data_IF_991194628245
#
_entry.id   IF_991194628245
#
_cell.length_a   1.000
_cell.length_b   1.000
_cell.length_c   1.000
_cell.angle_alpha   90.00
_cell.angle_beta   90.00
_cell.angle_gamma   90.00
#
_symmetry.space_group_name_H-M   'P 1'
#
loop_
_entity.id
_entity.type
_entity.pdbx_description
1 polymer ?
#
# COMPACT_ATOMS: atom_id res chain seq x y z
N UNK A 1 -22.50 25.93 9.95
CA UNK A 1 -23.36 24.69 9.52
C UNK A 1 -22.82 23.61 10.10
N UNK A 2 -23.58 22.97 11.12
CA UNK A 2 -22.73 21.39 11.87
C UNK A 2 -24.07 19.97 11.26
N UNK A 3 -24.68 20.45 10.24
CA UNK A 3 -25.84 19.20 10.35
C UNK A 3 -26.02 19.67 8.50
N UNK A 4 -25.30 19.52 8.09
CA UNK A 4 -25.26 18.89 6.21
C UNK A 4 -24.71 17.63 6.58
N UNK A 5 -26.13 17.09 5.62
CA UNK A 5 -25.34 15.68 5.39
C UNK A 5 -25.28 15.65 4.10
N UNK A 6 -25.42 16.23 2.97
CA UNK A 6 -25.07 16.22 1.23
C UNK A 6 -24.70 17.09 0.79
N UNK A 7 -23.19 17.32 0.16
CA UNK A 7 -23.18 18.38 -0.74
C UNK A 7 -22.13 18.03 -1.62
N UNK A 8 -22.90 18.32 -2.94
CA UNK A 8 -22.88 18.53 -4.69
C UNK A 8 -22.17 19.95 -5.02
N UNK A 9 -20.92 19.73 -4.89
CA UNK A 9 -20.44 21.38 -5.46
C UNK A 9 -19.83 21.01 -6.94
N UNK A 10 -19.83 19.56 -7.58
CA UNK A 10 -18.84 19.12 -8.86
C UNK A 10 -19.47 19.70 -9.97
N UNK A 11 -18.66 19.91 -10.87
CA UNK A 11 -18.49 21.06 -12.85
C UNK A 11 -18.89 22.24 -12.03
N UNK A 12 -17.79 23.11 -11.14
CA UNK A 12 -18.06 24.60 -11.21
C UNK A 12 -16.60 24.64 -11.10
N UNK A 13 -16.38 25.86 -10.70
CA UNK A 13 -14.48 26.84 -11.43
C UNK A 13 -14.48 27.07 -9.79
N UNK A 14 -14.80 26.71 -8.93
CA UNK A 14 -13.71 26.16 -7.20
C UNK A 14 -12.80 26.53 -7.48
N UNK A 15 -11.83 27.52 -7.01
CA UNK A 15 -10.23 27.37 -7.11
C UNK A 15 -9.90 27.85 -5.04
N UNK A 16 -8.76 27.06 -5.61
CA UNK A 16 -8.11 27.28 -3.89
C UNK A 16 -7.85 25.92 -3.32
N UNK A 17 -7.82 26.08 -1.62
CA UNK A 17 -7.42 24.82 -0.79
C UNK A 17 -9.17 25.01 -0.44
N UNK A 18 -9.13 23.25 -0.26
CA UNK A 18 -10.24 23.07 0.49
C UNK A 18 -10.12 23.64 1.95
N UNK A 19 -11.18 24.20 2.61
CA UNK A 19 -10.95 25.05 3.80
C UNK A 19 -11.00 24.27 4.84
N UNK A 20 -9.89 24.76 6.14
CA UNK A 20 -10.25 23.36 7.45
C UNK A 20 -11.76 23.31 8.09
N UNK A 21 -12.30 24.89 7.67
CA UNK A 21 -13.90 24.77 8.21
C UNK A 21 -14.58 23.71 8.03
N UNK A 22 -14.50 23.17 6.73
CA UNK A 22 -15.20 21.50 6.55
C UNK A 22 -14.95 20.52 7.39
N UNK A 23 -13.48 20.28 7.95
CA UNK A 23 -13.42 19.39 8.78
C UNK A 23 -14.61 19.33 10.18
N UNK A 24 -15.64 20.62 10.43
CA UNK A 24 -16.46 20.71 11.28
C UNK A 24 -17.82 20.13 10.85
N UNK A 25 -17.88 19.72 9.79
CA UNK A 25 -19.12 18.47 9.34
C UNK A 25 -18.82 17.20 9.15
N UNK A 26 -19.13 16.95 10.76
CA UNK A 26 -19.45 15.69 10.96
C UNK A 26 -20.42 15.10 10.71
N UNK A 27 -21.26 15.21 10.29
CA UNK A 27 -22.55 14.59 9.74
C UNK A 27 -22.65 14.59 7.94
N UNK A 28 -21.87 14.60 7.12
CA UNK A 28 -21.50 15.26 5.84
C UNK A 28 -21.59 13.49 5.08
N UNK A 29 -22.63 12.76 4.92
CA UNK A 29 -22.45 11.44 4.18
C UNK A 29 -22.71 11.41 2.72
N UNK A 30 -22.52 12.59 2.08
CA UNK A 30 -22.70 12.81 0.61
C UNK A 30 -21.15 13.79 0.61
N UNK A 31 -20.43 13.61 -0.19
CA UNK A 31 -19.81 14.54 -0.92
C UNK A 31 -19.15 14.75 -2.18
N UNK A 32 -19.30 15.47 -3.22
CA UNK A 32 -18.82 15.57 -4.34
C UNK A 32 -18.48 17.03 -4.88
N UNK A 33 -17.01 16.85 -5.17
CA UNK A 33 -16.12 18.08 -5.44
C UNK A 33 -15.12 18.31 -6.59
N UNK A 34 -16.20 17.24 -7.24
CA UNK A 34 -15.13 16.85 -8.80
C UNK A 34 -15.47 18.01 -9.88
N UNK A 35 -14.70 17.31 -11.13
CA UNK A 35 -14.38 18.80 -11.56
C UNK A 35 -14.60 20.16 -11.42
N UNK A 36 -13.38 20.85 -10.74
CA UNK A 36 -13.07 22.06 -10.16
C UNK A 36 -12.08 22.03 -10.21
N UNK A 37 -11.44 23.33 -9.85
CA UNK A 37 -9.83 23.53 -9.89
C UNK A 37 -9.71 23.98 -8.60
N UNK A 38 -10.02 23.22 -7.46
CA UNK A 38 -9.25 23.11 -6.13
C UNK A 38 -7.70 22.76 -6.08
N UNK A 39 -7.12 22.68 -5.40
CA UNK A 39 -5.91 22.81 -5.08
C UNK A 39 -4.79 22.14 -3.73
N UNK A 40 -3.88 22.13 -3.68
CA UNK A 40 -3.28 21.67 -2.69
C UNK A 40 -4.03 20.37 -1.43
N UNK A 41 -3.57 20.14 -0.28
CA UNK A 41 -3.63 18.98 0.64
C UNK A 41 -5.00 18.66 0.82
N UNK A 42 -5.98 17.65 0.44
CA UNK A 42 -7.02 17.12 1.14
C UNK A 42 -6.77 17.03 2.37
N UNK A 43 -7.50 17.53 3.62
CA UNK A 43 -7.48 18.02 5.05
C UNK A 43 -7.42 16.74 5.39
N UNK A 44 -6.17 16.34 6.43
CA UNK A 44 -6.22 14.95 7.02
C UNK A 44 -6.80 15.06 8.42
N UNK A 45 -7.00 14.32 8.94
CA UNK A 45 -8.17 13.68 10.48
C UNK A 45 -9.74 13.83 10.13
N UNK A 46 -10.17 13.60 9.23
CA UNK A 46 -11.19 14.13 8.93
C UNK A 46 -12.77 12.95 8.25
N UNK A 47 -13.51 13.37 7.76
CA UNK A 47 -14.65 12.02 7.00
C UNK A 47 -14.05 12.75 5.91
N UNK A 48 -13.54 14.06 5.65
CA UNK A 48 -12.80 13.83 4.07
C UNK A 48 -12.00 12.91 3.39
N UNK A 49 -11.46 12.40 4.44
CA UNK A 49 -10.47 11.39 3.78
C UNK A 49 -11.58 9.81 3.69
N UNK A 50 -12.89 9.94 4.34
CA UNK A 50 -13.35 8.87 4.03
C UNK A 50 -14.10 8.50 2.51
N UNK A 51 -14.72 9.98 2.05
CA UNK A 51 -15.08 9.94 0.82
C UNK A 51 -14.26 9.17 -0.54
N UNK A 52 -14.99 8.64 -1.40
CA UNK A 52 -14.24 7.64 -2.88
C UNK A 52 -13.20 9.04 -3.26
N UNK A 53 -12.36 8.67 -4.12
CA UNK A 53 -11.74 9.28 -5.22
C UNK A 53 -12.21 10.12 -6.10
N UNK A 54 -13.23 9.42 -5.99
CA UNK A 54 -14.17 10.15 -7.79
C UNK A 54 -14.84 11.65 -7.19
N UNK A 55 -15.07 11.62 -6.37
CA UNK A 55 -15.77 12.56 -5.05
C UNK A 55 -14.55 13.99 -5.38
N UNK A 56 -13.26 13.56 -5.69
CA UNK A 56 -12.17 14.70 -5.75
C UNK A 56 -11.47 14.81 -7.30
N UNK A 57 -12.16 14.13 -8.27
CA UNK A 57 -11.48 13.55 -9.62
C UNK A 57 -11.86 15.03 -10.58
N UNK A 58 -10.64 15.61 -11.42
CA UNK A 58 -10.84 16.78 -12.28
C UNK A 58 -10.76 17.89 -11.28
N UNK A 59 -9.52 18.13 -10.50
CA UNK A 59 -9.13 18.79 -9.41
C UNK A 59 -7.83 18.41 -9.88
N UNK A 60 -7.15 19.17 -11.16
CA UNK A 60 -5.50 18.97 -11.14
C UNK A 60 -4.50 19.00 -10.74
N UNK A 61 -4.36 20.16 -9.40
CA UNK A 61 -4.09 20.46 -8.52
C UNK A 61 -4.03 19.88 -7.08
N UNK A 62 -5.20 19.17 -6.78
CA UNK A 62 -5.21 18.60 -5.43
C UNK A 62 -4.80 17.26 -5.51
N UNK A 63 -4.23 17.09 -4.25
CA UNK A 63 -3.71 15.99 -3.65
C UNK A 63 -3.65 15.67 -2.11
N UNK A 64 -3.22 14.53 -1.74
CA UNK A 64 -3.18 13.91 -0.59
C UNK A 64 -4.26 12.71 -0.29
N UNK A 65 -4.67 12.02 0.56
CA UNK A 65 -5.77 10.98 0.60
C UNK A 65 -7.14 11.49 0.45
N UNK A 66 -7.62 10.77 -0.37
CA UNK A 66 -7.73 9.21 -1.13
C UNK A 66 -7.36 9.43 -2.03
N UNK A 67 -6.57 10.15 -2.46
CA UNK A 67 -6.01 10.51 -4.24
C UNK A 67 -4.92 9.76 -3.98
N UNK A 68 -4.22 9.22 -5.22
CA UNK A 68 -3.30 8.52 -5.57
C UNK A 68 -1.86 9.77 -5.34
N UNK A 69 -2.25 10.90 -5.93
CA UNK A 69 -1.14 11.99 -6.03
C UNK A 69 -0.60 12.15 -4.37
N UNK A 70 0.43 12.12 -3.96
CA UNK A 70 0.97 12.96 -2.93
C UNK A 70 0.88 14.16 -3.32
N UNK A 71 1.35 15.14 -2.16
CA UNK A 71 1.33 16.51 -1.98
C UNK A 71 3.07 16.51 -2.18
N UNK A 72 3.61 17.28 -3.02
CA UNK A 72 5.31 17.59 -2.88
C UNK A 72 5.20 19.09 -2.08
N UNK A 73 5.66 18.39 -1.04
CA UNK A 73 6.58 19.38 0.20
C UNK A 73 7.25 19.78 -0.19
N UNK A 74 7.35 21.49 -0.65
CA UNK A 74 8.55 22.38 -0.07
C UNK A 74 8.65 22.97 1.29
N UNK A 75 9.49 22.56 2.04
CA UNK A 75 9.37 22.37 3.61
C UNK A 75 9.78 24.00 3.89
N UNK A 76 8.73 24.44 4.56
CA UNK A 76 9.27 25.42 5.47
C UNK A 76 8.18 25.13 6.82
N UNK A 77 8.31 24.38 7.39
CA UNK A 77 8.34 24.19 8.99
C UNK A 77 7.86 22.53 9.07
N UNK A 78 9.03 22.27 9.87
CA UNK A 78 9.00 21.57 11.10
C UNK A 78 7.79 20.42 11.71
N UNK A 79 8.69 19.00 11.20
CA UNK A 79 8.44 18.08 12.33
C UNK A 79 7.37 16.61 12.30
N UNK A 80 8.23 15.88 11.91
CA UNK A 80 8.04 14.41 12.21
C UNK A 80 6.46 13.69 12.61
N UNK A 81 5.93 12.81 11.27
CA UNK A 81 5.52 11.46 11.47
C UNK A 81 6.13 10.53 10.41
N UNK A 82 7.01 9.91 10.65
CA UNK A 82 7.22 8.22 9.91
C UNK A 82 6.12 7.68 9.79
N UNK A 83 5.09 7.74 8.70
CA UNK A 83 4.54 6.78 8.55
C UNK A 83 4.50 6.17 7.16
N UNK A 84 5.49 5.40 7.09
CA UNK A 84 5.50 4.81 5.97
C UNK A 84 4.61 3.91 6.12
N UNK A 85 3.36 3.43 4.78
CA UNK A 85 2.68 2.52 4.67
C UNK A 85 1.53 2.52 3.36
N UNK A 86 1.73 1.88 2.65
CA UNK A 86 1.19 1.11 1.88
C UNK A 86 1.66 0.90 0.64
N UNK A 87 2.66 1.27 0.07
CA UNK A 87 3.10 0.98 -1.53
C UNK A 87 4.48 0.31 -1.33
N UNK A 88 5.34 1.11 -0.36
CA UNK A 88 7.30 0.62 -0.58
C UNK A 88 6.90 -0.63 0.03
N UNK A 89 6.46 -0.90 1.19
CA UNK A 89 6.02 -2.50 1.23
C UNK A 89 5.83 -3.65 0.70
N UNK A 90 5.31 -3.44 -0.28
CA UNK A 90 4.98 -4.42 -1.19
C UNK A 90 6.24 -4.90 -2.09
N UNK A 91 6.86 -3.93 -2.41
CA UNK A 91 8.34 -3.96 -2.99
C UNK A 91 9.46 -4.25 -1.99
N UNK A 92 10.08 -4.04 -1.40
CA UNK A 92 10.81 -4.59 -0.52
C UNK A 92 10.09 -6.06 0.24
N UNK A 93 8.86 -6.29 0.93
CA UNK A 93 8.43 -7.76 0.73
C UNK A 93 8.32 -8.81 -0.63
N UNK A 94 8.60 -8.33 -1.76
CA UNK A 94 8.66 -9.17 -2.70
C UNK A 94 10.29 -9.42 -2.95
N UNK A 95 11.11 -8.41 -2.66
CA UNK A 95 12.26 -8.18 -3.21
C UNK A 95 12.80 -9.15 -2.11
N UNK A 96 12.16 -8.94 -0.74
CA UNK A 96 12.93 -9.68 0.53
C UNK A 96 12.75 -11.12 0.67
N UNK A 97 11.71 -11.75 -0.32
CA UNK A 97 11.06 -13.02 -0.68
C UNK A 97 11.93 -13.66 -1.57
N UNK A 98 12.31 -12.92 -2.60
CA UNK A 98 13.18 -12.93 -3.62
C UNK A 98 14.68 -13.79 -3.23
N UNK A 99 15.32 -12.52 -2.65
CA UNK A 99 15.97 -12.58 -2.07
C UNK A 99 16.30 -13.90 -1.38
N UNK A 100 15.60 -13.86 -0.15
CA UNK A 100 15.02 -15.07 0.74
C UNK A 100 15.41 -16.36 0.19
N UNK A 101 14.67 -16.40 -0.77
CA UNK A 101 14.63 -18.23 -1.41
C UNK A 101 15.76 -18.34 -2.17
N UNK A 102 16.55 -17.49 -2.58
CA UNK A 102 18.00 -17.88 -3.41
C UNK A 102 19.14 -17.99 -2.42
N UNK A 103 19.08 -17.38 -1.15
CA UNK A 103 20.21 -17.41 -0.16
C UNK A 103 19.40 -18.58 0.77
N UNK A 104 18.60 -19.29 0.92
CA UNK A 104 18.13 -20.42 1.43
C UNK A 104 18.41 -21.75 0.72
N UNK A 105 17.77 -21.64 -0.50
CA UNK A 105 18.57 -22.61 -1.77
C UNK A 105 19.67 -22.89 -1.72
N UNK A 106 20.42 -21.48 -1.60
CA UNK A 106 22.27 -21.89 -2.08
C UNK A 106 22.75 -22.49 -0.24
N UNK A 107 22.10 -22.13 0.48
CA UNK A 107 22.88 -22.50 1.95
C UNK A 107 22.28 -24.43 2.14
N UNK A 108 21.13 -24.35 1.76
CA UNK A 108 21.17 -25.75 1.75
C UNK A 108 21.56 -26.79 0.93
N UNK A 109 21.92 -26.27 -0.22
CA UNK A 109 22.59 -27.16 -1.30
C UNK A 109 23.79 -27.15 -1.51
N UNK A 110 24.45 -25.71 -0.53
CA UNK A 110 25.62 -25.95 -0.33
C UNK A 110 26.41 -26.85 0.90
N UNK A 111 25.25 -27.31 1.88
CA UNK A 111 25.41 -27.54 2.99
C UNK A 111 25.33 -29.38 2.81
N UNK A 112 24.33 -29.47 1.63
CA UNK A 112 24.60 -30.69 1.12
C UNK A 112 25.68 -30.90 0.00
N UNK A 113 26.48 -30.40 -0.59
CA UNK A 113 27.44 -30.51 -1.33
C UNK A 113 29.05 -30.64 -0.17
N UNK A 114 28.99 -29.75 0.51
CA UNK A 114 30.04 -29.43 1.79
C UNK A 114 31.07 -30.95 2.13
N UNK A 115 29.50 -31.63 2.73
CA UNK A 115 29.68 -32.63 3.65
C UNK A 115 29.16 -34.06 2.79
N UNK A 116 30.54 -34.53 2.38
CA UNK A 116 30.17 -35.72 1.85
C UNK A 116 29.28 -37.25 2.60
N UNK A 117 29.13 -36.92 3.98
CA UNK A 117 28.16 -37.95 4.53
C UNK A 117 26.64 -37.40 4.31
N UNK A 118 26.52 -35.86 4.56
CA UNK A 118 25.41 -36.00 4.57
C UNK A 118 24.63 -36.05 2.69
N UNK A 119 25.41 -35.27 2.05
CA UNK A 119 25.06 -36.33 0.64
C UNK A 119 24.54 -37.44 0.91
N UNK A 120 25.04 -38.40 0.81
CA UNK A 120 25.47 -40.07 0.99
C UNK A 120 23.57 -40.27 2.25
N UNK A 121 23.59 -39.55 3.00
CA UNK A 121 22.39 -40.34 3.77
C UNK A 121 21.44 -39.32 3.18
N UNK A 122 21.47 -38.17 2.43
CA UNK A 122 20.48 -37.63 1.76
C UNK A 122 19.61 -38.25 0.45
N UNK A 123 20.48 -39.18 -0.54
CA UNK A 123 20.45 -39.74 -1.84
C UNK A 123 19.89 -41.06 -0.83
N UNK A 124 19.84 -41.80 -0.11
CA UNK A 124 19.82 -42.83 0.63
C UNK A 124 18.41 -42.70 1.15
N UNK A 125 18.09 -41.46 1.67
CA UNK A 125 16.85 -41.41 2.04
C UNK A 125 15.53 -41.22 0.68
N UNK A 126 16.19 -40.37 -0.32
CA UNK A 126 15.37 -40.53 -0.91
C UNK A 126 14.52 -41.51 -2.00
N UNK A 127 16.26 -42.22 -2.03
CA UNK A 127 16.23 -44.12 -2.87
C UNK A 127 15.05 -44.62 -1.55
N UNK A 128 14.67 -44.87 -0.72
CA UNK A 128 14.09 -45.41 0.23
C UNK A 128 12.62 -44.46 0.03
N UNK A 129 12.50 -43.57 0.00
CA UNK A 129 11.36 -42.77 -0.02
C UNK A 129 10.65 -43.33 -1.55
N UNK A 130 11.30 -43.26 -2.64
CA UNK A 130 11.35 -43.59 -3.90
C UNK A 130 10.76 -45.58 -3.77
N UNK A 131 11.48 -45.97 -2.79
CA UNK A 131 11.31 -47.54 -3.01
C UNK A 131 9.62 -47.70 -2.65
N UNK A 132 9.38 -47.20 -1.30
CA UNK A 132 8.10 -46.70 -0.70
C UNK A 132 6.99 -46.80 -1.31
N UNK A 133 7.19 -45.52 -2.34
CA UNK A 133 6.14 -44.71 -2.86
C UNK A 133 6.00 -46.24 -4.31
N UNK A 134 6.58 -46.92 -4.63
CA UNK A 134 6.82 -47.39 -5.66
C UNK A 134 6.15 -48.84 -5.38
N UNK A 135 6.34 -49.50 -4.02
CA UNK A 135 5.93 -50.65 -3.45
C UNK A 135 4.30 -50.49 -2.87
N UNK A 136 4.32 -49.34 -2.73
CA UNK A 136 2.50 -48.72 -2.63
C UNK A 136 1.88 -48.70 -3.79
N UNK A 137 2.32 -48.56 -4.67
CA UNK A 137 1.55 -48.55 -6.08
C UNK A 137 1.74 -49.51 -7.21
N UNK A 138 2.25 -50.76 -6.72
CA UNK A 138 2.47 -52.09 -7.72
C UNK A 138 1.56 -52.95 -6.55
#
# INVERSE_FOLDING_TARGET
>A
MKQLESLDLSNNTLSGEIPQTMLSLSFLEVLNLSFNNLKGQIPLGTQLQSFTPLSYMGNPELCGTPLIEKCKHNEALGEDTNDEEGSELMECFYMGMGVGFATGFWIVFGSLLFKRSWRHAYFNFLYDVKDWFISRWT
#
